data_IF_050727905688
#
_entry.id   IF_050727905688
#
_cell.length_a   1.000
_cell.length_b   1.000
_cell.length_c   1.000
_cell.angle_alpha   90.00
_cell.angle_beta   90.00
_cell.angle_gamma   90.00
#
_symmetry.space_group_name_H-M   'P 1'
#
loop_
_entity.id
_entity.type
_entity.pdbx_description
1 polymer ?
#
# COMPACT_ATOMS: atom_id res chain seq x y z
N UNK A 1 -5.97 -24.15 11.65
CA UNK A 1 -6.59 -24.24 10.20
C UNK A 1 -5.48 -24.31 9.25
N UNK A 2 -6.25 -25.53 7.82
CA UNK A 2 -5.87 -25.60 6.99
C UNK A 2 -4.83 -24.37 5.98
N UNK A 3 -3.93 -24.22 5.60
CA UNK A 3 -3.03 -23.02 5.11
C UNK A 3 -3.93 -22.35 4.11
N UNK A 4 -3.89 -21.16 4.38
CA UNK A 4 -5.00 -19.96 3.35
C UNK A 4 -3.87 -19.77 2.42
N UNK A 5 -5.13 -19.59 1.02
CA UNK A 5 -4.22 -18.73 -0.31
C UNK A 5 -3.54 -17.68 0.15
N UNK A 6 -2.91 -17.60 -0.45
CA UNK A 6 -2.43 -15.75 -0.88
C UNK A 6 -3.35 -15.41 -1.46
N UNK A 7 -3.76 -14.03 -0.45
CA UNK A 7 -4.31 -12.93 -0.84
C UNK A 7 -3.66 -11.75 -1.00
N UNK A 8 -3.76 -11.14 -2.06
CA UNK A 8 -3.50 -9.56 -2.46
C UNK A 8 -4.78 -8.69 -2.44
N UNK A 9 -4.67 -7.26 -1.88
CA UNK A 9 -5.84 -6.48 -1.88
C UNK A 9 -4.88 -5.35 -1.91
N UNK A 10 -4.97 -5.13 -3.16
CA UNK A 10 -4.61 -3.89 -4.32
C UNK A 10 -5.17 -2.30 -3.54
N UNK A 11 -4.72 -1.17 -3.10
CA UNK A 11 -5.35 -0.17 -2.49
C UNK A 11 -4.80 0.75 -2.86
N UNK A 12 -5.09 1.18 -3.83
CA UNK A 12 -4.40 2.46 -5.05
C UNK A 12 -5.01 3.72 -4.95
N UNK A 13 -4.39 4.55 -4.93
CA UNK A 13 -4.65 5.74 -4.95
C UNK A 13 -4.88 6.17 -6.95
N UNK A 14 -6.20 6.91 -6.47
CA UNK A 14 -6.21 7.87 -7.53
C UNK A 14 -6.48 9.19 -7.61
N UNK A 15 -6.20 10.07 -6.84
CA UNK A 15 -5.98 11.37 -6.56
C UNK A 15 -5.50 11.81 -7.94
N UNK A 16 -5.75 13.23 -8.52
CA UNK A 16 -4.66 13.80 -9.35
C UNK A 16 -3.56 13.32 -9.93
N UNK A 17 -2.40 13.45 -8.81
CA UNK A 17 -1.23 13.07 -8.59
C UNK A 17 -1.10 11.98 -9.33
N UNK A 18 -1.69 10.87 -8.55
CA UNK A 18 -1.34 9.43 -9.18
C UNK A 18 -1.76 9.10 -10.93
N UNK A 19 -3.22 9.81 -10.74
CA UNK A 19 -3.49 9.65 -12.70
C UNK A 19 -2.99 10.52 -13.65
N UNK A 20 -2.32 11.51 -13.31
CA UNK A 20 -1.79 12.60 -14.34
C UNK A 20 0.13 11.68 -14.08
N UNK A 21 0.55 11.05 -13.30
CA UNK A 21 1.51 10.49 -13.21
C UNK A 21 2.09 9.51 -14.29
N UNK A 22 0.92 9.05 -14.91
CA UNK A 22 0.65 7.39 -15.47
C UNK A 22 1.63 6.06 -14.28
N UNK A 23 0.98 6.36 -13.18
CA UNK A 23 1.09 5.22 -11.91
C UNK A 23 -0.14 4.24 -12.57
N UNK A 24 -1.00 5.13 -12.13
CA UNK A 24 -1.67 3.72 -12.78
C UNK A 24 -2.32 2.67 -13.85
N UNK A 25 -1.72 2.76 -14.83
CA UNK A 25 -1.20 2.56 -15.77
C UNK A 25 0.00 1.09 -15.65
N UNK A 26 0.89 1.62 -15.14
CA UNK A 26 2.03 0.65 -14.81
C UNK A 26 1.14 -0.18 -14.21
N UNK A 27 0.97 0.34 -12.72
CA UNK A 27 0.41 -0.87 -11.64
C UNK A 27 -0.59 -2.04 -12.39
N UNK A 28 -2.03 -1.46 -13.39
CA UNK A 28 -2.66 -1.92 -13.81
C UNK A 28 -2.24 -3.22 -15.15
N UNK A 29 -1.18 -2.81 -15.95
CA UNK A 29 -0.49 -3.09 -16.36
C UNK A 29 0.37 -4.33 -16.07
N UNK A 30 1.12 -4.23 -15.20
CA UNK A 30 1.80 -5.35 -14.04
C UNK A 30 0.79 -6.38 -13.75
N UNK A 31 -0.09 -5.84 -12.79
CA UNK A 31 -0.94 -7.25 -12.61
C UNK A 31 -2.02 -8.14 -13.28
N UNK A 32 -2.21 -7.44 -14.56
CA UNK A 32 -2.65 -7.85 -15.36
C UNK A 32 -1.85 -8.97 -16.27
N UNK A 33 -0.39 -8.47 -16.44
CA UNK A 33 0.66 -9.69 -16.90
C UNK A 33 0.81 -10.98 -15.99
N UNK A 34 0.13 -10.72 -14.46
CA UNK A 34 0.37 -11.90 -13.58
C UNK A 34 -0.61 -13.11 -13.43
N UNK A 35 -2.42 -12.31 -14.18
CA UNK A 35 -3.17 -12.81 -14.68
C UNK A 35 -3.28 -14.50 -15.06
N UNK A 36 -3.91 -15.00 -14.63
CA UNK A 36 -3.69 -16.49 -15.63
C UNK A 36 -4.46 -16.35 -16.84
N UNK A 37 -3.73 -17.23 -18.13
CA UNK A 37 -4.03 -17.10 -19.16
C UNK A 37 -4.87 -18.37 -19.91
N UNK A 38 -6.13 -18.18 -20.11
CA UNK A 38 -6.92 -19.28 -20.20
C UNK A 38 -6.47 -20.49 -21.31
N UNK A 39 -5.00 -20.21 -22.02
CA UNK A 39 -4.72 -20.92 -22.95
C UNK A 39 -3.58 -21.38 -22.49
N UNK A 40 -3.54 -22.18 -21.13
CA UNK A 40 -2.56 -23.05 -20.64
C UNK A 40 -3.33 -24.56 -20.44
N UNK A 41 -4.46 -24.66 -20.95
CA UNK A 41 -5.09 -25.97 -20.81
C UNK A 41 -4.47 -27.26 -21.34
N UNK A 42 -3.33 -26.74 -21.98
CA UNK A 42 -3.14 -28.00 -22.75
C UNK A 42 -1.55 -28.32 -22.27
N UNK A 43 -1.35 -29.02 -21.34
CA UNK A 43 -0.60 -29.94 -21.45
C UNK A 43 1.24 -29.93 -21.86
N UNK A 44 1.63 -28.94 -21.59
CA UNK A 44 3.17 -29.39 -22.50
C UNK A 44 4.10 -28.41 -20.66
N UNK A 45 3.97 -29.10 -19.90
CA UNK A 45 5.08 -28.76 -18.56
C UNK A 45 6.76 -28.73 -18.57
N UNK A 46 7.19 -29.33 -19.91
CA UNK A 46 7.94 -29.47 -20.74
C UNK A 46 9.03 -28.04 -20.98
N UNK A 47 8.06 -26.76 -20.87
CA UNK A 47 9.66 -25.53 -21.38
C UNK A 47 9.20 -24.23 -20.47
N UNK A 48 9.65 -24.42 -19.31
CA UNK A 48 9.65 -23.44 -18.30
C UNK A 48 10.45 -22.22 -18.78
N UNK A 49 10.22 -21.76 -19.89
CA UNK A 49 10.57 -20.31 -20.21
C UNK A 49 10.50 -19.39 -18.70
N UNK A 50 11.52 -18.64 -18.15
CA UNK A 50 11.57 -18.54 -16.72
C UNK A 50 11.03 -16.54 -17.02
N UNK A 51 10.02 -16.87 -17.77
CA UNK A 51 9.03 -15.47 -18.05
C UNK A 51 7.53 -15.13 -17.78
N UNK A 52 7.04 -16.61 -17.69
CA UNK A 52 5.46 -16.59 -17.72
C UNK A 52 5.29 -17.27 -16.03
N UNK A 53 5.40 -15.77 -15.29
CA UNK A 53 4.69 -16.12 -13.80
C UNK A 53 3.38 -15.80 -13.68
N UNK A 54 2.61 -16.76 -13.33
CA UNK A 54 1.22 -16.35 -13.25
C UNK A 54 0.54 -16.24 -11.56
N UNK A 55 -0.52 -15.86 -11.72
CA UNK A 55 -1.16 -15.75 -9.90
C UNK A 55 -1.25 -17.54 -9.58
N UNK A 56 -1.26 -18.32 -8.43
CA UNK A 56 -1.64 -19.64 -7.84
C UNK A 56 -2.56 -19.66 -8.30
N UNK A 57 -3.62 -20.98 -8.65
CA UNK A 57 -5.14 -20.46 -9.07
C UNK A 57 -5.75 -20.45 -7.64
N UNK A 58 -5.39 -20.37 -6.12
CA UNK A 58 -6.03 -20.30 -5.08
C UNK A 58 -5.76 -18.77 -4.67
N UNK A 59 -5.01 -17.89 -5.47
CA UNK A 59 -5.05 -16.42 -5.50
C UNK A 59 -6.46 -15.40 -5.16
N UNK A 60 -6.42 -15.12 -4.64
CA UNK A 60 -7.68 -14.42 -3.66
C UNK A 60 -6.91 -13.00 -4.33
N UNK A 61 -7.56 -12.02 -4.93
CA UNK A 61 -7.47 -10.65 -5.30
C UNK A 61 -8.36 -10.05 -5.24
N UNK A 62 -8.34 -8.85 -4.56
CA UNK A 62 -9.04 -7.51 -4.41
C UNK A 62 -8.66 -6.41 -5.22
N UNK A 63 -9.40 -5.36 -5.59
CA UNK A 63 -9.00 -3.94 -5.81
C UNK A 63 -9.89 -2.98 -5.24
N UNK A 64 -9.38 -2.14 -4.20
CA UNK A 64 -9.57 -0.88 -3.68
C UNK A 64 -9.23 0.53 -4.37
N UNK A 65 -10.02 1.35 -4.75
CA UNK A 65 -9.42 2.91 -4.84
C UNK A 65 -9.77 3.91 -4.33
N UNK A 66 -8.87 5.09 -4.18
CA UNK A 66 -9.21 6.06 -3.17
C UNK A 66 -9.14 7.18 -3.67
N UNK A 67 -9.61 8.45 -3.67
CA UNK A 67 -9.18 9.54 -3.44
C UNK A 67 -9.46 10.28 -2.05
N UNK A 68 -10.71 11.56 -2.10
CA UNK A 68 -11.52 11.69 -1.23
C UNK A 68 -12.68 10.55 -0.79
N UNK A 69 -12.88 9.83 -1.72
CA UNK A 69 -13.86 8.85 -1.34
C UNK A 69 -13.31 7.46 -1.30
N UNK A 70 -13.97 6.51 -1.04
CA UNK A 70 -13.38 5.29 -1.09
C UNK A 70 -14.33 4.45 -1.70
N UNK A 71 -13.72 3.69 -3.20
CA UNK A 71 -14.31 3.23 -4.13
C UNK A 71 -14.18 1.65 -3.86
N UNK A 72 -14.86 0.68 -3.95
CA UNK A 72 -14.97 -0.47 -4.13
C UNK A 72 -15.01 -1.17 -5.21
N UNK A 73 -14.79 -2.37 -5.86
CA UNK A 73 -15.42 -3.35 -7.26
C UNK A 73 -15.71 -4.51 -6.61
N UNK A 74 -16.64 -4.60 -7.24
CA UNK A 74 -17.79 -6.32 -7.47
C UNK A 74 -17.12 -6.55 -8.78
N UNK A 75 -16.34 -7.44 -8.14
CA UNK A 75 -15.64 -8.39 -9.15
C UNK A 75 -16.28 -9.75 -9.30
N UNK A 76 -17.27 -9.91 -8.85
CA UNK A 76 -18.30 -11.89 -9.10
C UNK A 76 -18.11 -12.25 -10.72
N UNK A 77 -17.72 -13.26 -10.97
CA UNK A 77 -17.63 -13.77 -12.32
C UNK A 77 -18.70 -13.70 -12.90
N UNK A 78 -19.72 -13.75 -12.14
CA UNK A 78 -21.09 -13.90 -13.27
C UNK A 78 -21.79 -13.10 -13.66
N UNK A 79 -20.83 -11.30 -12.72
CA UNK A 79 -21.62 -9.91 -13.46
C UNK A 79 -20.81 -9.81 -15.05
N UNK A 80 -21.83 -9.64 -16.31
CA UNK A 80 -21.58 -9.06 -17.24
C UNK A 80 -20.74 -7.90 -17.29
N UNK A 81 -20.74 -7.25 -16.33
CA UNK A 81 -19.86 -5.89 -15.95
C UNK A 81 -19.41 -5.49 -14.65
N UNK A 82 -18.10 -4.92 -14.01
CA UNK A 82 -18.03 -5.23 -12.75
C UNK A 82 -18.60 -3.76 -12.20
N UNK A 83 -18.73 -3.52 -11.15
CA UNK A 83 -19.81 -2.82 -10.52
C UNK A 83 -18.57 -1.86 -9.56
N UNK A 84 -18.66 -0.81 -9.74
CA UNK A 84 -18.29 0.20 -8.76
C UNK A 84 -19.08 1.07 -7.52
N UNK A 85 -18.49 0.48 -6.01
CA UNK A 85 -19.60 1.23 -5.19
C UNK A 85 -18.53 1.84 -4.42
N UNK A 86 -19.49 2.81 -4.50
CA UNK A 86 -18.28 4.39 -3.80
C UNK A 86 -18.92 4.43 -2.27
N UNK A 87 -18.07 4.24 -1.33
CA UNK A 87 -18.09 5.01 0.05
C UNK A 87 -17.71 6.04 0.39
N UNK A 88 -18.62 7.47 0.25
CA UNK A 88 -18.40 9.32 0.32
C UNK A 88 -17.99 9.37 2.21
N UNK A 89 -18.65 8.71 3.07
CA UNK A 89 -18.85 8.83 4.67
C UNK A 89 -17.45 8.34 4.95
N UNK A 90 -16.28 8.91 5.16
CA UNK A 90 -15.25 8.70 5.98
C UNK A 90 -15.41 8.20 7.37
N UNK A 91 -16.32 8.74 8.30
CA UNK A 91 -16.79 8.73 9.71
C UNK A 91 -17.41 7.35 9.72
N UNK A 92 -18.37 6.58 8.94
CA UNK A 92 -18.91 5.17 9.22
C UNK A 92 -18.37 4.33 8.19
N UNK A 93 -17.18 3.99 7.68
CA UNK A 93 -16.97 3.44 6.72
C UNK A 93 -17.16 1.74 7.39
N UNK A 94 -18.07 1.76 5.87
CA UNK A 94 -18.64 -0.13 5.76
C UNK A 94 -17.84 -0.61 4.77
N UNK A 95 -18.30 -2.08 4.41
CA UNK A 95 -17.40 -2.72 3.26
C UNK A 95 -19.04 -3.33 2.65
N UNK A 96 -19.55 -2.76 1.65
CA UNK A 96 -20.29 -2.89 0.83
C UNK A 96 -20.74 -4.51 0.19
N UNK A 97 -19.65 -4.83 -0.09
CA UNK A 97 -19.74 -6.63 -0.61
C UNK A 97 -19.08 -7.34 0.44
N UNK A 98 -19.36 -7.68 1.75
CA UNK A 98 -18.36 -8.50 2.46
C UNK A 98 -17.42 -10.04 2.06
N UNK A 99 -18.05 -10.28 0.64
CA UNK A 99 -18.17 -11.84 0.36
C UNK A 99 -17.45 -11.36 -1.36
N UNK A 100 -17.69 -10.37 -1.94
CA UNK A 100 -17.46 -10.50 -3.15
C UNK A 100 -16.08 -9.21 -3.75
N UNK A 101 -15.78 -8.98 -2.61
CA UNK A 101 -14.45 -7.80 -2.86
C UNK A 101 -13.33 -8.63 -2.49
N UNK A 102 -12.99 -9.83 -2.67
CA UNK A 102 -12.20 -11.04 -2.71
C UNK A 102 -12.42 -12.20 -3.68
N UNK A 103 -11.87 -11.82 -4.93
CA UNK A 103 -12.12 -13.11 -5.81
C UNK A 103 -11.11 -13.93 -6.37
N UNK A 104 -11.39 -15.15 -6.66
CA UNK A 104 -10.25 -15.86 -6.96
C UNK A 104 -9.82 -14.89 -8.21
N UNK A 105 -8.30 -15.25 -8.49
CA UNK A 105 -7.33 -14.73 -9.50
C UNK A 105 -8.62 -15.47 -10.92
N UNK A 106 -8.14 -16.77 -10.67
CA UNK A 106 -8.57 -17.73 -11.81
C UNK A 106 -9.93 -17.61 -13.01
N UNK A 107 -10.80 -17.92 -11.45
CA UNK A 107 -12.52 -17.36 -11.71
C UNK A 107 -12.79 -16.37 -12.54
N UNK A 108 -12.21 -15.19 -11.84
CA UNK A 108 -12.59 -14.00 -12.37
C UNK A 108 -11.72 -13.12 -13.24
N UNK A 109 -10.98 -13.90 -13.73
CA UNK A 109 -9.77 -13.89 -14.57
C UNK A 109 -10.13 -12.44 -15.62
N UNK A 110 -11.10 -12.66 -16.62
CA UNK A 110 -12.26 -11.62 -17.28
C UNK A 110 -12.51 -10.48 -16.58
N UNK A 111 -12.82 -10.78 -15.54
CA UNK A 111 -13.90 -9.83 -14.85
C UNK A 111 -12.46 -8.55 -14.21
N UNK A 112 -11.57 -9.10 -13.73
CA UNK A 112 -10.32 -8.84 -13.42
C UNK A 112 -9.29 -7.58 -14.57
N UNK A 113 -9.30 -8.47 -15.74
CA UNK A 113 -8.60 -7.94 -17.33
C UNK A 113 -9.80 -6.61 -17.66
N UNK A 114 -10.96 -6.74 -17.62
CA UNK A 114 -11.45 -5.93 -18.46
C UNK A 114 -11.39 -4.78 -17.50
N UNK A 115 -11.61 -4.73 -15.69
CA UNK A 115 -11.09 -4.07 -14.91
C UNK A 115 -10.05 -3.00 -14.71
N UNK A 116 -9.30 -3.65 -15.01
CA UNK A 116 -7.52 -2.82 -15.42
C UNK A 116 -7.28 -2.59 -16.53
N UNK A 117 -8.22 -2.51 -17.61
CA UNK A 117 -8.06 -2.09 -18.72
C UNK A 117 -8.45 -0.49 -18.36
N UNK A 118 -10.06 -0.53 -17.85
CA UNK A 118 -10.52 0.14 -17.75
C UNK A 118 -10.46 1.49 -16.54
N UNK A 119 -9.55 0.96 -15.57
CA UNK A 119 -9.49 1.64 -14.19
C UNK A 119 -8.83 3.12 -14.58
N UNK A 120 -7.72 2.90 -15.63
CA UNK A 120 -6.72 4.35 -16.28
C UNK A 120 -7.78 5.57 -16.61
N UNK A 121 -8.84 4.81 -17.37
CA UNK A 121 -9.68 5.47 -18.08
C UNK A 121 -10.58 6.50 -17.61
N UNK A 122 -11.22 5.47 -16.59
CA UNK A 122 -12.41 5.63 -15.83
C UNK A 122 -11.73 7.11 -14.70
N UNK A 123 -10.58 7.02 -14.67
CA UNK A 123 -9.74 8.14 -13.53
C UNK A 123 -9.17 9.27 -14.00
N UNK A 124 -8.96 9.14 -15.38
CA UNK A 124 -7.84 10.07 -16.30
C UNK A 124 -8.22 11.48 -16.31
N UNK A 125 -9.63 11.87 -15.98
CA UNK A 125 -10.19 13.09 -15.82
C UNK A 125 -10.23 13.53 -14.05
N UNK A 126 -9.35 12.78 -13.57
CA UNK A 126 -9.86 12.77 -12.07
C UNK A 126 -8.73 14.06 -11.69
N UNK A 127 -9.54 15.25 -11.17
CA UNK A 127 -8.93 16.49 -10.64
C UNK A 127 -8.47 16.56 -8.58
N UNK A 128 -9.33 15.40 -7.96
CA UNK A 128 -9.32 15.38 -6.72
C UNK A 128 -8.03 15.39 -6.00
N UNK A 129 -7.30 16.44 -4.99
CA UNK A 129 -6.07 16.58 -4.53
C UNK A 129 -6.47 15.85 -3.15
N UNK A 130 -7.45 15.33 -2.64
CA UNK A 130 -7.85 15.14 -0.75
C UNK A 130 -7.69 13.26 -1.41
N UNK A 131 -7.04 12.90 -0.25
CA UNK A 131 -6.55 11.64 -0.19
C UNK A 131 -6.75 11.32 1.58
N UNK A 132 -8.07 10.23 1.35
CA UNK A 132 -8.55 9.66 2.09
C UNK A 132 -7.72 8.21 2.46
N UNK A 133 -6.67 7.63 2.29
CA UNK A 133 -5.69 7.09 3.05
C UNK A 133 -5.66 6.33 4.20
N UNK A 134 -5.86 6.80 4.92
CA UNK A 134 -5.71 6.62 6.59
C UNK A 134 -7.16 5.66 6.32
N UNK A 135 -8.62 6.06 5.92
CA UNK A 135 -9.40 5.18 5.83
C UNK A 135 -9.73 4.51 5.12
N UNK A 136 -9.15 4.78 3.72
CA UNK A 136 -8.91 3.51 2.88
C UNK A 136 -8.42 2.07 3.06
N UNK A 137 -7.31 2.60 4.04
CA UNK A 137 -6.54 1.51 5.05
C UNK A 137 -7.55 0.62 5.83
N UNK A 138 -8.34 1.63 6.52
CA UNK A 138 -9.36 0.58 7.52
C UNK A 138 -10.01 -0.10 6.50
N UNK A 139 -10.67 0.40 5.62
CA UNK A 139 -11.56 -0.30 4.89
C UNK A 139 -10.82 -1.87 4.28
N UNK A 140 -9.59 -1.29 3.84
CA UNK A 140 -8.88 -2.53 3.68
C UNK A 140 -8.40 -3.70 4.48
N UNK A 141 -8.86 -3.11 5.94
CA UNK A 141 -8.70 -3.93 7.31
C UNK A 141 -9.38 -4.29 7.01
N UNK A 142 -10.65 -4.42 7.13
CA UNK A 142 -12.36 -4.58 7.12
C UNK A 142 -12.62 -6.26 6.25
N UNK A 143 -11.75 -5.71 5.20
CA UNK A 143 -11.59 -7.01 4.15
C UNK A 143 -10.83 -7.91 4.50
N UNK A 144 -9.74 -7.74 4.75
CA UNK A 144 -8.48 -8.49 5.06
C UNK A 144 -8.59 -9.41 6.52
N UNK A 145 -9.18 -8.86 7.52
CA UNK A 145 -9.39 -9.41 8.90
C UNK A 145 -9.69 -11.06 9.01
N UNK A 146 -10.52 -11.24 8.22
CA UNK A 146 -11.49 -12.57 7.65
C UNK A 146 -10.39 -13.62 7.42
N UNK A 147 -9.43 -13.26 6.47
CA UNK A 147 -8.43 -14.60 6.07
C UNK A 147 -7.01 -13.83 6.51
N UNK A 148 -6.23 -12.99 6.58
CA UNK A 148 -5.08 -12.14 6.48
C UNK A 148 -4.73 -12.10 4.57
N UNK A 149 -3.31 -11.96 4.90
CA UNK A 149 -2.98 -11.31 3.51
C UNK A 149 -1.86 -10.39 3.42
N UNK A 150 -2.11 -9.87 1.83
CA UNK A 150 -0.90 -8.56 1.77
C UNK A 150 -1.71 -7.26 1.38
N UNK A 151 -1.34 -6.56 1.86
CA UNK A 151 -2.24 -5.29 1.43
C UNK A 151 -1.29 -4.22 0.47
N UNK A 152 -0.97 -4.05 -0.84
CA UNK A 152 -0.24 -3.66 -1.65
C UNK A 152 -0.63 -1.93 -1.55
N UNK A 153 -0.33 -1.04 -0.93
CA UNK A 153 -0.49 0.07 -1.08
C UNK A 153 0.08 1.26 -1.98
N UNK A 154 -0.70 2.06 -3.10
CA UNK A 154 0.09 2.75 -3.65
C UNK A 154 -0.13 4.25 -3.72
N UNK A 155 0.66 5.01 -2.98
CA UNK A 155 0.43 6.18 -2.66
C UNK A 155 0.87 7.21 -3.65
N UNK A 156 0.81 8.50 -3.89
CA UNK A 156 1.42 9.41 -4.99
C UNK A 156 1.20 10.64 -3.96
N UNK A 157 0.17 11.14 -3.15
CA UNK A 157 -0.34 12.20 -2.30
C UNK A 157 -0.36 11.95 -0.82
N UNK A 158 0.24 12.78 -0.22
CA UNK A 158 0.30 12.44 1.24
C UNK A 158 -1.40 12.48 1.63
N UNK A 159 -1.33 11.61 2.47
CA UNK A 159 -3.20 11.68 3.29
C UNK A 159 -3.43 12.48 3.84
N UNK A 160 -4.55 13.52 3.98
CA UNK A 160 -4.98 14.95 4.22
C UNK A 160 -6.19 14.93 4.85
N UNK A 161 -6.48 14.73 4.43
CA UNK A 161 -8.13 14.17 4.86
C UNK A 161 -8.79 12.79 5.59
N UNK A 162 -9.52 12.84 6.43
CA UNK A 162 -10.29 11.63 7.05
C UNK A 162 -9.19 11.20 8.65
N UNK A 163 -8.55 10.22 8.66
CA UNK A 163 -8.37 10.02 10.25
C UNK A 163 -6.80 9.53 9.25
N UNK A 164 -5.85 9.16 10.17
CA UNK A 164 -3.94 9.27 10.36
C UNK A 164 -3.72 9.97 9.11
N UNK A 165 -3.77 11.24 8.98
CA UNK A 165 -3.74 12.18 7.87
C UNK A 165 -2.21 12.47 8.69
N UNK A 166 -0.98 13.00 7.61
CA UNK A 166 0.07 13.21 7.76
C UNK A 166 0.64 14.92 7.46
N UNK A 167 0.71 15.67 7.78
CA UNK A 167 1.56 16.98 7.85
C UNK A 167 2.50 17.36 6.42
N UNK A 168 2.62 17.61 5.94
CA UNK A 168 4.03 18.14 5.14
C UNK A 168 5.08 19.15 6.00
N UNK A 169 4.70 20.12 6.70
CA UNK A 169 5.11 20.59 7.05
C UNK A 169 5.14 19.39 8.92
N UNK A 170 6.02 19.37 9.39
CA UNK A 170 6.36 19.42 10.76
C UNK A 170 6.80 20.51 11.47
N UNK A 171 5.80 21.52 11.82
CA UNK A 171 5.90 22.54 12.47
C UNK A 171 5.89 22.13 14.10
N UNK A 172 6.56 22.03 14.60
CA UNK A 172 7.32 21.87 15.91
C UNK A 172 6.34 22.07 16.83
N UNK A 173 5.01 21.55 16.62
CA UNK A 173 3.53 21.98 17.63
C UNK A 173 3.71 20.97 19.04
N UNK A 174 4.75 21.63 19.80
CA UNK A 174 5.03 20.61 21.22
C UNK A 174 6.10 19.97 21.01
N UNK A 175 7.26 20.18 21.05
CA UNK A 175 8.44 19.70 21.58
C UNK A 175 8.04 18.80 23.22
N UNK A 176 7.38 17.80 23.33
CA UNK A 176 7.54 16.73 24.22
C UNK A 176 9.21 16.98 24.27
N UNK A 177 10.08 17.30 25.35
CA UNK A 177 11.65 17.39 25.80
C UNK A 177 12.13 16.19 24.91
N UNK A 178 12.86 16.92 23.93
CA UNK A 178 13.50 15.52 23.32
C UNK A 178 13.70 14.94 23.61
N UNK A 179 13.59 13.09 23.61
CA UNK A 179 14.17 12.07 24.50
C UNK A 179 15.68 12.16 24.19
N UNK A 180 16.42 12.76 23.13
CA UNK A 180 17.56 13.21 22.18
C UNK A 180 18.08 14.35 23.28
N UNK A 181 17.42 15.44 23.99
CA UNK A 181 18.07 16.77 24.48
C UNK A 181 19.07 16.19 24.98
N UNK A 182 19.03 15.34 25.93
CA UNK A 182 20.36 15.47 27.03
C UNK A 182 21.40 13.82 26.69
N UNK A 183 21.43 13.91 25.60
CA UNK A 183 22.58 13.26 24.92
C UNK A 183 22.99 13.96 23.92
N UNK A 184 22.80 15.13 23.19
CA UNK A 184 23.39 15.74 22.54
C UNK A 184 23.97 17.16 23.05
N UNK A 185 23.05 17.32 24.33
CA UNK A 185 23.42 18.83 25.59
C UNK A 185 24.47 18.07 26.29
N UNK A 186 25.84 17.91 26.33
CA UNK A 186 26.87 17.93 27.21
C UNK A 186 26.70 19.22 28.09
N UNK A 187 26.93 19.10 29.28
CA UNK A 187 27.17 20.15 30.55
C UNK A 187 28.16 20.92 30.53
N UNK A 188 29.03 20.84 29.13
CA UNK A 188 30.06 21.68 29.00
C UNK A 188 30.41 22.37 27.53
N UNK A 189 29.04 23.27 27.56
CA UNK A 189 29.54 23.76 26.02
C UNK A 189 29.15 25.45 26.86
N UNK A 190 29.87 25.97 27.00
CA UNK A 190 30.00 27.99 27.24
C UNK A 190 29.32 28.23 25.86
N UNK A 191 28.47 28.70 25.50
CA UNK A 191 27.95 29.81 24.30
C UNK A 191 29.06 29.73 23.51
N UNK A 192 28.77 29.18 22.39
CA UNK A 192 29.69 29.30 21.41
C UNK A 192 28.64 29.08 19.88
N UNK A 193 27.86 27.80 19.91
CA UNK A 193 27.66 26.89 18.86
C UNK A 193 26.01 26.54 18.95
N UNK A 194 25.27 26.79 19.76
CA UNK A 194 23.92 26.19 19.78
C UNK A 194 22.72 25.53 19.01
N UNK A 195 23.46 26.63 17.74
CA UNK A 195 22.73 26.06 16.41
C UNK A 195 22.93 24.91 15.37
N UNK A 196 24.13 23.99 15.71
CA UNK A 196 24.55 22.87 15.26
C UNK A 196 24.00 21.48 16.37
N UNK A 197 23.67 22.01 17.55
CA UNK A 197 23.12 20.65 18.15
C UNK A 197 21.76 20.69 17.82
N UNK A 198 20.88 22.28 18.00
CA UNK A 198 19.69 22.09 17.33
C UNK A 198 19.43 22.15 16.42
N UNK A 199 20.46 21.73 15.21
CA UNK A 199 19.96 21.35 13.61
C UNK A 199 20.09 19.64 13.84
N UNK A 200 20.97 18.98 14.51
CA UNK A 200 21.34 17.43 14.36
C UNK A 200 20.04 16.65 15.30
N UNK A 201 19.46 17.85 16.31
CA UNK A 201 18.76 17.12 17.57
C UNK A 201 17.42 17.38 16.15
N UNK A 202 16.55 18.64 15.53
CA UNK A 202 15.56 18.62 14.77
C UNK A 202 15.80 17.69 13.58
N UNK A 203 16.60 16.91 13.39
CA UNK A 203 16.93 15.86 11.72
C UNK A 203 16.46 14.33 12.39
N UNK A 204 17.08 14.34 13.59
CA UNK A 204 16.64 12.94 14.70
C UNK A 204 15.11 12.85 14.90
N UNK A 205 14.38 14.65 15.59
CA UNK A 205 12.97 14.38 15.46
C UNK A 205 12.41 14.08 14.18
N UNK A 206 12.99 14.25 12.99
CA UNK A 206 12.13 14.51 11.49
C UNK A 206 12.45 13.03 11.49
N UNK A 207 13.14 12.04 12.15
CA UNK A 207 12.68 10.58 11.56
C UNK A 207 11.72 9.89 12.55
N UNK A 208 11.69 10.57 13.34
CA UNK A 208 10.51 9.79 14.14
C UNK A 208 9.02 10.02 13.27
N UNK A 209 8.21 8.70 13.80
CA UNK A 209 7.18 9.08 13.52
C UNK A 209 5.95 10.45 14.43
N UNK A 210 5.25 11.19 13.48
CA UNK A 210 4.83 12.74 13.84
C UNK A 210 3.89 11.85 15.16
N UNK A 211 3.33 10.58 15.01
CA UNK A 211 2.12 10.19 16.15
C UNK A 211 2.33 8.84 16.12
N UNK A 212 1.68 8.18 16.68
CA UNK A 212 1.64 6.83 16.88
C UNK A 212 0.66 5.91 15.95
N UNK A 213 -0.31 6.44 15.58
CA UNK A 213 -1.42 6.00 14.60
C UNK A 213 -1.20 4.83 14.18
N UNK A 214 0.17 5.21 13.26
CA UNK A 214 0.13 4.00 12.24
C UNK A 214 0.73 2.89 12.94
N UNK A 215 1.51 2.99 13.90
CA UNK A 215 2.07 2.30 14.62
C UNK A 215 1.17 1.08 15.74
N UNK A 216 0.41 2.00 15.89
CA UNK A 216 -0.78 1.23 16.74
C UNK A 216 -1.69 0.49 15.60
N UNK A 217 -2.18 1.18 14.59
CA UNK A 217 -2.61 0.19 13.38
C UNK A 217 -1.76 -0.65 13.03
N UNK A 218 -0.56 -1.25 13.29
CA UNK A 218 0.10 -1.92 13.08
C UNK A 218 0.30 -2.90 13.73
N UNK A 219 0.09 -3.09 15.21
CA UNK A 219 -0.28 -3.80 16.07
C UNK A 219 -1.71 -4.81 15.78
N UNK A 220 -2.23 -4.40 15.69
CA UNK A 220 -3.85 -4.73 15.11
C UNK A 220 -3.96 -5.42 13.98
N UNK A 221 -3.13 -4.67 12.96
CA UNK A 221 -3.61 -5.61 11.68
C UNK A 221 -2.94 -7.26 11.13
N UNK A 222 -1.46 -7.05 12.36
CA UNK A 222 -0.33 -8.35 12.58
C UNK A 222 -1.52 -9.25 13.24
N UNK A 223 -2.19 -9.44 14.29
CA UNK A 223 -2.94 -9.96 14.70
C UNK A 223 -4.00 -11.07 14.00
N UNK A 224 -4.44 -10.40 12.43
CA UNK A 224 -5.29 -10.54 11.98
C UNK A 224 -4.66 -11.02 10.82
N UNK A 225 -3.42 -12.00 10.74
CA UNK A 225 -1.71 -12.39 9.73
C UNK A 225 -1.65 -11.11 8.62
N UNK A 226 -1.91 -10.05 8.68
CA UNK A 226 -1.94 -8.74 7.48
C UNK A 226 -0.16 -8.19 6.97
N UNK A 227 0.50 -7.80 6.17
CA UNK A 227 0.88 -7.12 6.18
C UNK A 227 1.06 -6.31 4.55
N UNK A 228 1.55 -5.26 5.15
CA UNK A 228 2.04 -3.94 4.41
C UNK A 228 2.70 -3.75 4.11
N UNK A 229 2.86 -3.56 2.17
CA UNK A 229 3.49 -3.53 1.45
C UNK A 229 3.19 -2.00 0.46
N UNK A 230 4.46 -0.85 0.56
CA UNK A 230 4.12 0.95 0.12
C UNK A 230 5.22 0.88 -0.62
N UNK A 231 4.04 1.27 -2.03
CA UNK A 231 4.81 2.00 -3.21
C UNK A 231 4.45 3.21 -2.74
N UNK A 232 5.56 4.17 -2.47
CA UNK A 232 5.73 5.43 -2.42
C UNK A 232 5.66 6.15 -3.47
N UNK A 233 4.68 6.73 -4.68
CA UNK A 233 5.52 7.72 -5.65
C UNK A 233 5.01 8.67 -5.65
N UNK A 234 5.56 9.93 -4.80
CA UNK A 234 5.09 11.31 -4.61
C UNK A 234 5.68 11.83 -6.08
N UNK A 235 5.06 12.70 -6.60
CA UNK A 235 5.16 13.47 -7.80
C UNK A 235 5.80 14.75 -7.40
N UNK A 236 5.79 15.80 -6.50
CA UNK A 236 6.21 16.80 -5.95
C UNK A 236 6.23 16.63 -4.57
N UNK A 237 5.43 16.95 -3.79
CA UNK A 237 5.26 16.75 -2.05
C UNK A 237 5.98 15.39 -1.61
N UNK A 238 6.46 15.54 -0.33
CA UNK A 238 6.86 14.40 0.24
C UNK A 238 5.73 13.44 1.24
N UNK A 239 5.50 12.21 1.16
CA UNK A 239 4.50 11.52 2.12
C UNK A 239 4.92 11.53 3.77
N UNK A 240 5.42 12.32 4.20
CA UNK A 240 6.37 12.19 5.58
C UNK A 240 5.82 10.39 5.90
N UNK A 241 7.61 10.24 5.17
CA UNK A 241 7.39 8.78 5.32
C UNK A 241 7.52 8.27 6.97
N UNK A 242 8.70 9.00 7.87
CA UNK A 242 9.19 9.10 8.29
C UNK A 242 7.28 8.69 9.64
N UNK A 243 6.39 9.09 9.65
CA UNK A 243 5.17 8.66 9.71
C UNK A 243 4.13 7.64 9.64
N UNK A 244 4.07 7.44 8.31
CA UNK A 244 3.61 5.75 7.76
C UNK A 244 4.23 4.75 8.09
N UNK A 245 5.70 4.73 7.89
CA UNK A 245 7.26 3.37 7.84
C UNK A 245 6.76 2.68 8.88
N UNK A 246 6.28 2.97 10.27
CA UNK A 246 5.95 2.26 11.62
C UNK A 246 4.62 0.58 11.12
N UNK A 247 3.78 1.05 10.01
CA UNK A 247 2.83 0.33 9.38
C UNK A 247 3.31 -0.63 9.08
N UNK A 248 4.25 -0.43 8.01
CA UNK A 248 5.24 -1.11 7.13
C UNK A 248 6.00 -2.15 7.68
N UNK A 249 7.08 -1.36 8.61
CA UNK A 249 8.00 -1.76 9.48
C UNK A 249 7.38 -2.88 10.65
N UNK A 250 6.08 -3.05 11.08
CA UNK A 250 6.18 -3.99 12.16
C UNK A 250 5.01 -4.73 11.63
N UNK A 251 4.69 -4.36 10.31
CA UNK A 251 3.48 -5.55 9.82
C UNK A 251 4.29 -6.48 8.63
N UNK A 252 5.91 -6.36 8.58
CA UNK A 252 6.80 -7.32 7.99
C UNK A 252 6.50 -6.93 6.56
N UNK A 253 5.85 -5.94 5.90
CA UNK A 253 5.84 -5.87 4.77
C UNK A 253 7.35 -4.90 4.26
N UNK A 254 7.60 -4.08 3.22
CA UNK A 254 8.41 -3.52 2.55
C UNK A 254 8.15 -2.12 1.35
N UNK A 255 9.04 -1.20 2.01
CA UNK A 255 8.66 -0.11 1.35
C UNK A 255 9.28 0.37 0.16
N UNK A 256 8.83 0.58 -0.86
CA UNK A 256 9.25 0.59 -2.10
C UNK A 256 8.98 2.64 -2.36
N UNK A 257 10.71 3.42 -2.40
CA UNK A 257 9.86 4.77 -2.27
C UNK A 257 10.82 5.04 -3.53
N UNK A 258 9.67 5.91 -4.52
CA UNK A 258 10.25 6.33 -6.08
C UNK A 258 10.49 8.05 -5.64
N UNK A 259 11.49 8.89 -5.38
CA UNK A 259 11.25 10.20 -5.13
C UNK A 259 11.31 11.05 -6.50
N UNK A 260 10.25 11.85 -6.85
CA UNK A 260 9.79 12.83 -7.80
C UNK A 260 9.16 11.99 -8.41
N UNK A 261 8.45 11.30 -8.69
CA UNK A 261 7.86 10.13 -9.46
C UNK A 261 7.60 10.13 -10.90
N UNK A 262 8.47 10.09 -11.88
CA UNK A 262 8.00 10.19 -13.20
C UNK A 262 8.12 8.74 -13.98
N UNK A 263 6.73 8.76 -14.67
CA UNK A 263 7.48 7.39 -15.82
C UNK A 263 7.99 7.02 -16.50
N UNK A 264 8.51 7.86 -16.98
CA UNK A 264 10.41 7.99 -18.06
C UNK A 264 11.64 7.22 -17.26
N UNK A 265 10.98 7.48 -16.09
CA UNK A 265 12.49 7.06 -15.18
C UNK A 265 12.04 5.83 -14.13
N UNK A 266 10.93 5.45 -14.02
CA UNK A 266 10.75 4.69 -13.11
C UNK A 266 9.45 3.68 -13.70
N UNK A 267 9.18 4.05 -14.55
CA UNK A 267 8.21 2.91 -15.04
C UNK A 267 8.73 1.34 -14.81
N UNK A 268 9.99 1.37 -15.54
CA UNK A 268 10.71 -0.25 -15.93
C UNK A 268 10.82 -0.63 -14.20
N UNK A 269 11.64 -0.06 -13.22
CA UNK A 269 12.06 -0.45 -11.97
C UNK A 269 10.61 -0.90 -11.12
N UNK A 270 9.49 0.31 -11.14
CA UNK A 270 8.28 0.08 -10.42
C UNK A 270 7.59 -1.22 -11.25
N UNK A 271 7.90 -1.35 -12.59
CA UNK A 271 7.23 -2.71 -12.78
C UNK A 271 7.90 -4.14 -12.64
N UNK A 272 9.04 -4.02 -12.69
CA UNK A 272 9.94 -4.91 -11.69
C UNK A 272 9.89 -5.22 -10.17
N UNK A 273 9.93 -4.18 -9.47
CA UNK A 273 9.70 -4.65 -8.39
C UNK A 273 8.21 -5.15 -7.50
N UNK A 274 7.62 -4.42 -8.45
CA UNK A 274 5.83 -5.06 -8.04
C UNK A 274 5.66 -6.25 -8.64
N UNK A 275 6.28 -6.89 -9.86
CA UNK A 275 6.46 -8.11 -10.12
C UNK A 275 7.35 -8.97 -9.40
N UNK A 276 8.57 -8.67 -8.73
CA UNK A 276 9.16 -9.50 -7.74
C UNK A 276 8.30 -9.27 -6.42
N UNK A 277 7.58 -8.37 -5.71
CA UNK A 277 6.80 -8.69 -4.70
C UNK A 277 5.38 -9.56 -5.08
N UNK A 278 4.74 -9.46 -5.80
CA UNK A 278 3.91 -10.55 -6.18
C UNK A 278 4.15 -11.92 -6.61
N UNK A 279 5.31 -12.08 -6.71
CA UNK A 279 5.80 -13.59 -7.61
C UNK A 279 6.72 -13.83 -6.63
N UNK A 280 7.46 -13.42 -5.65
CA UNK A 280 8.72 -13.89 -4.71
C UNK A 280 8.19 -14.68 -3.91
N UNK A 281 8.80 -15.84 -3.67
CA UNK A 281 8.20 -16.76 -2.12
C UNK A 281 8.07 -15.89 -1.19
N UNK A 282 6.82 -16.20 -0.49
CA UNK A 282 6.31 -15.37 0.59
C UNK A 282 5.64 -16.84 1.35
N UNK A 283 6.20 -17.09 2.70
CA UNK A 283 5.67 -17.68 3.87
C UNK A 283 5.06 -16.75 4.33
N UNK A 284 3.85 -16.81 4.55
CA UNK A 284 2.65 -16.81 5.63
C UNK A 284 2.32 -17.06 6.71
N UNK A 285 1.62 -16.20 7.97
CA UNK A 285 1.37 -16.94 9.26
C UNK A 285 2.90 -17.12 9.74
N UNK A 286 4.04 -16.31 9.60
CA UNK A 286 5.05 -16.84 10.08
C UNK A 286 5.53 -16.66 11.35
N UNK A 287 6.18 -17.22 12.42
CA UNK A 287 6.85 -17.21 13.60
C UNK A 287 8.11 -17.45 13.80
N UNK A 288 9.11 -16.59 13.90
CA UNK A 288 10.20 -17.26 14.36
C UNK A 288 10.91 -17.17 15.55
N UNK A 289 11.31 -18.23 15.78
CA UNK A 289 11.93 -18.19 17.28
C UNK A 289 13.32 -19.40 17.22
N UNK A 290 13.80 -17.63 17.85
CA UNK A 290 15.73 -18.50 18.43
C UNK A 290 15.66 -19.34 19.82
N UNK A 291 16.13 -20.42 19.85
CA UNK A 291 16.50 -21.06 20.98
C UNK A 291 18.22 -21.01 21.05
N UNK A 292 18.85 -20.84 21.89
CA UNK A 292 19.84 -20.91 22.29
C UNK A 292 20.41 -22.05 24.08
N UNK A 293 21.36 -22.96 23.29
CA UNK A 293 21.85 -24.23 24.39
C UNK A 293 22.73 -23.35 25.57
#
# INVERSE_FOLDING_TARGET
RPPQPPVYLFLIDVCVNSVNSGLLDIICNTIKKLLPKNSESNGNEGNMNNNNRTFDPRTLIGIITFDSTIHSYNLNANLKQTQMMVVPDLSDIFIPLPEDILVSAHESQNSLDMLLDNLPIMWRNNKITDCCAGNAIKAAFMVLKKIGGKLLLFLSSAPNIGEMTVSYTRESKQVNKSKYKNIYVSNNVKSGNNNLVDVKLREMEMLNPLNNSYAELAQTITQYQIAVDLFACPAQQQLDLATIYPLIKNSGGSLYHYPQFNVHQYSEKLKEELLFALTAETAWESVMRIRIS
#
